data_IF_703063731773
#
_entry.id   IF_703063731773
#
_cell.length_a   1.000
_cell.length_b   1.000
_cell.length_c   1.000
_cell.angle_alpha   90.00
_cell.angle_beta   90.00
_cell.angle_gamma   90.00
#
_symmetry.space_group_name_H-M   'P 1'
#
loop_
_entity.id
_entity.type
_entity.pdbx_description
1 polymer ?
#
# COMPACT_ATOMS: atom_id res chain seq x y z
N UNK A 1 33.08 25.30 46.02
CA UNK A 1 32.50 23.27 45.77
C UNK A 1 31.09 23.70 44.97
N UNK A 2 30.41 24.50 44.84
CA UNK A 2 29.14 25.27 44.08
C UNK A 2 29.18 25.61 43.02
N UNK A 3 30.31 26.09 42.62
CA UNK A 3 30.97 26.49 40.84
C UNK A 3 31.26 25.76 39.95
N UNK A 4 31.98 24.32 41.02
CA UNK A 4 32.46 22.92 40.55
C UNK A 4 31.30 22.45 40.17
N UNK A 5 30.27 21.85 40.93
CA UNK A 5 28.84 21.15 40.45
C UNK A 5 27.73 22.35 39.66
N UNK A 6 27.87 23.28 39.60
CA UNK A 6 27.01 24.44 39.04
C UNK A 6 27.67 23.76 37.20
N UNK A 7 28.94 24.28 37.43
CA UNK A 7 29.42 23.72 35.88
C UNK A 7 29.37 22.42 35.55
N UNK A 8 29.39 21.43 36.09
CA UNK A 8 29.17 19.96 36.17
C UNK A 8 27.42 19.77 35.57
N UNK A 9 26.61 20.44 36.27
CA UNK A 9 25.31 20.32 35.76
C UNK A 9 24.91 21.21 34.59
N UNK A 10 25.42 22.05 34.52
CA UNK A 10 25.11 22.97 33.04
C UNK A 10 25.74 22.09 31.85
N UNK A 11 27.05 21.68 31.98
CA UNK A 11 27.57 20.79 31.01
C UNK A 11 26.68 19.41 31.43
N UNK A 12 26.05 18.86 31.73
CA UNK A 12 25.77 17.46 31.84
C UNK A 12 24.46 17.85 30.59
N UNK A 13 23.54 19.12 31.43
CA UNK A 13 22.30 19.70 30.72
C UNK A 13 22.70 19.55 29.27
N UNK A 14 24.13 20.70 28.50
CA UNK A 14 23.80 20.64 27.53
C UNK A 14 24.12 19.05 26.75
N UNK A 15 24.72 18.49 27.12
CA UNK A 15 25.23 16.91 26.81
C UNK A 15 24.15 15.85 26.32
N UNK A 16 22.51 16.01 27.61
CA UNK A 16 21.28 15.43 27.70
C UNK A 16 20.67 16.31 26.49
N UNK A 17 20.90 17.54 26.01
CA UNK A 17 19.70 18.50 25.14
C UNK A 17 20.18 17.87 23.68
N UNK A 18 21.62 17.99 23.20
CA UNK A 18 22.06 17.90 22.27
C UNK A 18 21.45 15.84 21.69
N UNK A 19 21.50 15.37 23.01
CA UNK A 19 21.77 13.60 22.95
C UNK A 19 19.89 14.03 22.29
N UNK A 20 19.11 14.27 22.94
CA UNK A 20 17.76 14.31 22.64
C UNK A 20 17.39 14.78 21.69
N UNK A 21 17.98 15.94 21.19
CA UNK A 21 17.68 16.67 19.52
C UNK A 21 18.74 16.10 19.15
N UNK A 22 19.44 15.55 18.61
CA UNK A 22 20.53 14.32 17.76
C UNK A 22 18.77 13.10 17.49
N UNK A 23 18.45 12.82 18.71
CA UNK A 23 17.56 11.69 18.07
C UNK A 23 16.11 11.95 17.92
N UNK A 24 15.86 13.33 18.22
CA UNK A 24 14.73 13.61 17.47
C UNK A 24 14.85 14.44 15.73
N UNK A 25 16.24 14.58 15.79
CA UNK A 25 16.41 14.95 14.31
C UNK A 25 16.39 13.91 13.24
N UNK A 26 17.37 12.93 14.04
CA UNK A 26 17.37 11.39 13.23
C UNK A 26 15.82 11.13 13.36
N UNK A 27 15.03 11.07 14.51
CA UNK A 27 13.49 10.87 13.79
C UNK A 27 12.95 11.65 12.40
N UNK A 28 12.85 12.97 12.41
CA UNK A 28 12.16 13.71 11.38
C UNK A 28 12.87 13.42 10.15
N UNK A 29 14.00 13.07 10.19
CA UNK A 29 14.96 12.76 8.70
C UNK A 29 14.65 11.67 8.38
N UNK A 30 14.67 10.20 8.99
CA UNK A 30 13.62 9.35 8.56
C UNK A 30 12.47 8.91 8.66
N UNK A 31 11.63 9.89 9.35
CA UNK A 31 10.20 10.03 8.77
C UNK A 31 10.16 10.37 7.19
N UNK A 32 10.25 11.70 6.79
CA UNK A 32 10.81 12.36 5.96
C UNK A 32 11.13 11.40 4.48
N UNK A 33 12.38 10.89 4.64
CA UNK A 33 13.10 9.65 3.51
C UNK A 33 12.14 8.76 3.65
N UNK A 34 11.66 8.23 4.71
CA UNK A 34 10.97 6.83 4.59
C UNK A 34 9.52 7.06 3.72
N UNK A 35 8.53 8.55 3.81
CA UNK A 35 8.09 8.81 3.14
C UNK A 35 8.45 8.82 1.54
N UNK A 36 9.32 9.72 1.29
CA UNK A 36 10.09 9.62 -0.07
C UNK A 36 10.25 8.41 -0.87
N UNK A 37 11.04 7.51 0.18
CA UNK A 37 11.40 6.05 -0.06
C UNK A 37 9.50 5.11 -0.37
N UNK A 38 8.94 5.35 0.60
CA UNK A 38 7.82 4.26 0.45
C UNK A 38 6.60 4.97 -0.93
N UNK A 39 6.62 6.04 -1.12
CA UNK A 39 5.97 6.40 -2.50
C UNK A 39 6.64 5.73 -3.77
N UNK A 40 8.19 5.65 -3.50
CA UNK A 40 9.06 5.05 -4.62
C UNK A 40 8.63 3.38 -4.60
N UNK A 41 9.01 2.72 -3.68
CA UNK A 41 8.62 1.51 -3.12
C UNK A 41 7.18 0.97 -3.53
N UNK A 42 6.16 1.81 -3.00
CA UNK A 42 4.90 1.25 -3.35
C UNK A 42 4.17 2.12 -4.79
N UNK A 43 4.84 2.75 -5.55
CA UNK A 43 4.67 2.78 -7.27
C UNK A 43 5.26 2.18 -7.97
N UNK A 44 6.21 1.20 -6.88
CA UNK A 44 7.38 0.23 -8.57
C UNK A 44 6.35 -0.88 -9.42
N UNK A 45 6.64 -1.04 -10.50
CA UNK A 45 5.82 -2.10 -11.48
C UNK A 45 6.30 -3.26 -10.97
N UNK A 46 5.38 -4.49 -10.84
CA UNK A 46 5.58 -5.71 -10.76
C UNK A 46 6.41 -6.03 -11.77
N UNK A 47 6.71 -5.74 -12.76
CA UNK A 47 8.33 -5.92 -13.46
C UNK A 47 9.61 -5.74 -13.09
N UNK A 48 9.55 -4.25 -12.62
CA UNK A 48 10.75 -3.47 -12.24
C UNK A 48 10.90 -3.75 -10.81
N UNK A 49 9.75 -4.11 -9.76
CA UNK A 49 10.08 -4.67 -8.43
C UNK A 49 10.96 -5.69 -8.47
N UNK A 50 11.19 -6.78 -9.33
CA UNK A 50 11.85 -7.96 -9.28
C UNK A 50 11.19 -9.01 -10.99
N UNK A 51 12.66 -8.37 -11.65
CA UNK A 51 12.14 -9.24 -13.12
C UNK A 51 12.55 -10.56 -13.05
N UNK A 52 13.39 -11.53 -12.50
CA UNK A 52 13.26 -12.98 -12.22
C UNK A 52 11.97 -13.19 -11.71
N UNK A 53 11.47 -13.11 -10.27
CA UNK A 53 9.74 -13.34 -10.04
C UNK A 53 8.68 -12.87 -10.98
N UNK A 54 8.74 -11.80 -11.31
CA UNK A 54 7.66 -11.71 -12.41
C UNK A 54 7.73 -12.29 -14.11
N UNK A 55 9.26 -12.67 -14.33
CA UNK A 55 9.09 -13.65 -15.49
C UNK A 55 8.77 -15.11 -15.68
N UNK A 56 8.81 -15.55 -13.59
CA UNK A 56 8.32 -16.75 -13.29
C UNK A 56 6.61 -16.28 -13.40
N UNK A 57 6.22 -15.84 -12.99
CA UNK A 57 4.70 -15.50 -12.49
C UNK A 57 4.21 -15.59 -14.18
N UNK A 58 4.83 -15.12 -14.80
CA UNK A 58 4.67 -14.67 -16.06
C UNK A 58 4.52 -16.17 -17.46
N UNK A 59 5.56 -16.82 -17.20
CA UNK A 59 5.51 -17.86 -17.49
C UNK A 59 4.22 -19.18 -16.82
N UNK A 60 4.22 -19.17 -15.64
CA UNK A 60 3.50 -20.14 -15.37
C UNK A 60 2.16 -19.71 -15.70
N UNK A 61 1.68 -18.42 -15.45
CA UNK A 61 0.29 -17.83 -16.30
C UNK A 61 0.28 -17.88 -17.65
N UNK A 62 0.74 -18.27 -18.32
CA UNK A 62 0.74 -18.55 -19.58
C UNK A 62 1.13 -19.62 -20.06
N UNK A 63 2.02 -20.71 -19.72
CA UNK A 63 1.67 -22.20 -19.64
C UNK A 63 1.29 -22.73 -19.30
N UNK A 64 1.00 -22.68 -17.96
CA UNK A 64 0.15 -23.76 -17.05
C UNK A 64 -1.49 -23.41 -16.95
N UNK A 65 -1.88 -21.86 -16.58
CA UNK A 65 -3.23 -21.52 -15.92
C UNK A 65 -4.16 -21.23 -17.08
N UNK A 66 -3.45 -20.53 -18.19
CA UNK A 66 -3.33 -20.13 -19.63
C UNK A 66 -4.51 -20.91 -20.56
N UNK A 67 -4.27 -22.41 -20.07
CA UNK A 67 -4.80 -23.61 -21.23
C UNK A 67 -5.89 -23.95 -19.86
N UNK A 68 -6.06 -23.87 -18.70
CA UNK A 68 -7.25 -24.55 -17.94
C UNK A 68 -8.00 -23.52 -18.03
N UNK A 69 -8.40 -22.19 -18.12
CA UNK A 69 -8.97 -20.94 -18.23
C UNK A 69 -9.88 -21.53 -19.70
N UNK A 70 -8.79 -21.45 -20.84
CA UNK A 70 -9.44 -22.13 -21.79
C UNK A 70 -10.24 -23.27 -21.87
N UNK A 71 -10.00 -24.47 -21.34
CA UNK A 71 -11.11 -25.26 -20.93
C UNK A 71 -12.20 -24.93 -20.47
N UNK A 72 -12.19 -23.36 -19.07
CA UNK A 72 -13.31 -23.16 -18.53
C UNK A 72 -14.12 -21.96 -19.63
N UNK A 73 -13.37 -21.49 -20.37
CA UNK A 73 -14.29 -20.60 -21.31
C UNK A 73 -14.78 -21.65 -21.88
N UNK A 74 -14.22 -22.55 -22.43
CA UNK A 74 -15.30 -23.96 -23.41
C UNK A 74 -16.69 -24.45 -23.11
N UNK A 75 -16.27 -24.68 -21.52
CA UNK A 75 -17.67 -25.14 -20.87
C UNK A 75 -18.45 -23.98 -20.36
N UNK A 76 -17.84 -22.90 -20.20
CA UNK A 76 -18.83 -21.69 -19.84
C UNK A 76 -19.69 -21.36 -21.45
N UNK A 77 -18.74 -21.02 -22.86
CA UNK A 77 -19.26 -20.76 -23.96
C UNK A 77 -20.97 -21.96 -24.31
N UNK A 78 -20.05 -23.38 -24.12
CA UNK A 78 -20.99 -24.47 -23.94
C UNK A 78 -22.57 -24.48 -23.58
N UNK A 79 -22.11 -24.44 -22.08
CA UNK A 79 -23.47 -24.05 -21.62
C UNK A 79 -24.16 -23.29 -22.25
N UNK A 80 -23.76 -21.70 -21.85
CA UNK A 80 -24.24 -20.70 -22.87
C UNK A 80 -25.49 -20.89 -24.05
N UNK A 81 -24.70 -22.18 -24.85
CA UNK A 81 -25.11 -22.35 -26.21
C UNK A 81 -26.43 -23.06 -25.77
N UNK A 82 -26.27 -24.22 -25.11
CA UNK A 82 -27.43 -24.78 -24.39
C UNK A 82 -28.32 -24.41 -23.92
N UNK A 83 -27.63 -23.06 -23.26
CA UNK A 83 -29.08 -22.49 -22.09
C UNK A 83 -30.20 -22.13 -23.68
N UNK A 84 -29.58 -21.02 -24.27
CA UNK A 84 -30.59 -20.53 -25.85
C UNK A 84 -30.60 -21.42 -26.65
N UNK A 85 -30.46 -22.84 -26.60
CA UNK A 85 -31.10 -23.74 -27.31
C UNK A 85 -32.49 -24.42 -26.68
N UNK A 86 -32.50 -24.18 -25.76
CA UNK A 86 -33.59 -24.70 -24.60
C UNK A 86 -34.62 -23.88 -24.57
N UNK A 87 -34.09 -22.29 -24.10
CA UNK A 87 -35.10 -21.22 -24.07
C UNK A 87 -35.70 -21.36 -25.34
N UNK A 88 -35.12 -21.60 -26.57
CA UNK A 88 -36.16 -21.53 -28.18
C UNK A 88 -36.12 -22.78 -28.87
N UNK A 89 -37.22 -23.80 -27.75
CA UNK A 89 -37.72 -24.70 -27.69
C UNK A 89 -39.22 -25.10 -29.24
N UNK A 90 -39.06 -24.52 -30.34
CA UNK A 90 -39.77 -24.31 -31.20
C UNK A 90 -39.44 -24.47 -32.49
N UNK A 91 -38.21 -24.57 -32.41
CA UNK A 91 -37.69 -24.51 -33.90
C UNK A 91 -38.01 -24.23 -35.20
N UNK A 92 -39.29 -23.02 -34.97
CA UNK A 92 -39.93 -22.64 -36.20
C UNK A 92 -39.14 -21.00 -36.42
N UNK A 93 -38.51 -20.26 -35.84
CA UNK A 93 -37.93 -19.61 -36.00
C UNK A 93 -36.68 -19.80 -35.69
N UNK A 94 -35.61 -20.15 -35.66
CA UNK A 94 -34.42 -19.87 -34.94
C UNK A 94 -33.40 -18.85 -35.71
N UNK A 95 -33.63 -17.90 -35.17
CA UNK A 95 -32.77 -16.63 -35.23
C UNK A 95 -31.40 -16.63 -35.54
N UNK A 96 -30.99 -16.66 -36.67
CA UNK A 96 -30.02 -16.97 -36.95
C UNK A 96 -28.95 -15.78 -36.54
N UNK A 97 -29.23 -14.65 -36.00
CA UNK A 97 -28.43 -13.36 -35.50
C UNK A 97 -28.00 -13.69 -33.91
N UNK A 98 -28.98 -14.92 -33.35
CA UNK A 98 -28.51 -15.20 -31.95
C UNK A 98 -27.50 -15.62 -32.23
N UNK A 99 -27.41 -16.77 -32.87
CA UNK A 99 -25.94 -17.40 -32.93
C UNK A 99 -25.07 -16.78 -33.45
N UNK A 100 -24.97 -16.00 -34.44
CA UNK A 100 -23.94 -14.51 -34.91
C UNK A 100 -23.31 -14.13 -33.68
N UNK A 101 -24.34 -13.37 -32.71
CA UNK A 101 -23.67 -12.90 -31.30
C UNK A 101 -23.29 -13.57 -30.50
N UNK A 102 -23.44 -14.87 -30.64
CA UNK A 102 -22.62 -15.89 -29.46
C UNK A 102 -21.28 -16.33 -30.00
N UNK A 103 -21.21 -16.23 -31.50
CA UNK A 103 -19.77 -16.67 -32.35
C UNK A 103 -19.36 -15.77 -32.30
N UNK A 104 -19.55 -13.94 -32.24
CA UNK A 104 -18.68 -13.03 -31.61
C UNK A 104 -18.66 -12.69 -30.17
N UNK A 105 -19.44 -13.37 -29.43
CA UNK A 105 -18.99 -13.16 -27.81
C UNK A 105 -17.97 -14.30 -27.58
N UNK A 106 -18.08 -15.44 -28.36
CA UNK A 106 -16.81 -16.09 -27.50
C UNK A 106 -15.56 -15.76 -28.05
N UNK A 107 -16.11 -14.80 -29.71
CA UNK A 107 -14.56 -15.01 -30.21
C UNK A 107 -13.88 -13.50 -29.10
N UNK A 108 -14.75 -12.98 -28.90
CA UNK A 108 -13.94 -11.18 -27.78
C UNK A 108 -13.94 -12.33 -26.43
N UNK A 109 -14.52 -13.48 -26.19
CA UNK A 109 -13.43 -13.87 -24.95
C UNK A 109 -12.97 -14.55 -25.24
N UNK A 110 -12.09 -14.78 -25.78
CA UNK A 110 -11.05 -15.75 -26.46
C UNK A 110 -9.77 -15.05 -26.27
N UNK A 111 -9.86 -13.58 -27.26
CA UNK A 111 -9.11 -12.60 -27.53
C UNK A 111 -8.70 -11.74 -26.11
N UNK A 112 -9.88 -11.63 -25.43
CA UNK A 112 -9.97 -10.77 -23.64
C UNK A 112 -8.57 -12.45 -23.07
N UNK A 113 -9.06 -13.38 -23.39
CA UNK A 113 -8.49 -14.30 -22.23
C UNK A 113 -6.80 -14.70 -22.14
N UNK A 114 -6.72 -14.50 -23.85
CA UNK A 114 -5.41 -14.31 -24.26
C UNK A 114 -4.28 -13.21 -23.96
N UNK A 115 -4.72 -11.63 -23.45
CA UNK A 115 -4.66 -10.51 -23.37
C UNK A 115 -4.64 -10.74 -21.84
N UNK A 116 -5.05 -11.71 -20.96
CA UNK A 116 -5.03 -11.44 -19.68
C UNK A 116 -3.95 -10.98 -19.23
N UNK A 117 -2.98 -11.30 -19.07
CA UNK A 117 -1.74 -10.78 -18.54
C UNK A 117 -1.57 -8.97 -18.59
N UNK A 118 -1.60 -9.13 -20.09
CA UNK A 118 -1.61 -7.25 -20.61
C UNK A 118 -2.89 -6.27 -19.63
N UNK A 119 -3.75 -6.89 -20.15
CA UNK A 119 -4.86 -6.49 -18.90
C UNK A 119 -4.74 -6.03 -17.75
N UNK A 120 -4.27 -6.72 -16.83
CA UNK A 120 -3.98 -7.05 -15.34
C UNK A 120 -2.88 -5.64 -15.24
N UNK A 121 -1.59 -5.92 -16.26
CA UNK A 121 -0.35 -5.39 -15.77
C UNK A 121 -1.25 -3.55 -16.25
N UNK A 122 -2.17 -3.34 -16.84
CA UNK A 122 -2.40 -1.91 -17.64
C UNK A 122 -3.68 -1.36 -16.47
N UNK A 123 -4.39 -2.12 -15.52
CA UNK A 123 -4.61 -1.82 -14.85
C UNK A 123 -4.03 -1.63 -13.25
N UNK A 124 -3.10 -2.10 -13.11
CA UNK A 124 -1.49 -1.41 -12.32
C UNK A 124 -1.04 -0.45 -12.97
N UNK A 125 -0.86 -0.52 -13.93
CA UNK A 125 -0.01 1.49 -14.52
C UNK A 125 -1.35 2.07 -14.49
N UNK A 126 -2.12 2.11 -14.30
CA UNK A 126 -3.04 2.96 -14.01
C UNK A 126 -3.48 3.87 -12.60
N UNK A 127 -3.25 2.14 -11.82
CA UNK A 127 -2.90 2.77 -10.38
C UNK A 127 -1.99 3.08 -10.24
N UNK A 128 -0.91 3.08 -10.60
CA UNK A 128 0.54 3.14 -10.25
C UNK A 128 0.75 4.79 -10.40
N UNK A 129 -0.16 5.32 -11.85
CA UNK A 129 0.47 6.93 -12.53
C UNK A 129 -0.54 7.58 -11.10
N UNK A 130 -2.28 7.20 -10.41
CA UNK A 130 -2.74 7.66 -9.35
C UNK A 130 -1.93 8.27 -8.18
N UNK A 131 -0.99 7.17 -7.50
CA UNK A 131 0.11 6.61 -6.65
C UNK A 131 1.03 7.76 -6.77
N UNK A 132 1.91 7.82 -8.20
CA UNK A 132 2.47 9.03 -8.28
C UNK A 132 2.26 10.36 -8.41
N UNK A 133 0.97 10.12 -8.50
CA UNK A 133 0.65 12.44 -8.69
C UNK A 133 0.20 12.12 -7.47
N UNK A 134 -0.32 10.94 -6.40
CA UNK A 134 -0.44 11.48 -4.90
C UNK A 134 0.81 11.97 -4.30
N UNK A 135 1.87 10.87 -4.20
CA UNK A 135 3.29 11.62 -4.18
C UNK A 135 3.75 12.55 -3.65
N UNK A 136 3.55 12.98 -5.26
CA UNK A 136 4.25 14.51 -5.82
C UNK A 136 3.27 15.67 -4.64
N UNK A 137 1.89 15.28 -4.51
CA UNK A 137 1.18 16.52 -3.71
C UNK A 137 1.43 16.31 -2.00
N UNK A 138 1.80 14.83 -2.01
CA UNK A 138 1.92 14.52 0.10
C UNK A 138 3.23 14.73 -0.06
N UNK A 139 4.42 14.80 -0.62
CA UNK A 139 6.10 14.97 -0.57
C UNK A 139 6.24 16.88 -0.07
N UNK A 140 5.53 17.33 -1.29
CA UNK A 140 5.32 19.26 -0.95
C UNK A 140 4.25 19.69 0.02
N UNK A 141 3.89 18.67 0.87
CA UNK A 141 3.12 18.57 2.48
C UNK A 141 3.70 18.63 3.59
N UNK A 142 4.43 18.06 3.68
CA UNK A 142 5.31 17.25 4.86
C UNK A 142 6.85 17.28 5.33
N UNK A 143 7.20 18.84 4.27
CA UNK A 143 8.70 19.03 4.34
C UNK A 143 8.28 19.77 6.01
N UNK A 144 9.12 18.90 7.18
CA UNK A 144 9.41 19.27 8.40
C UNK A 144 10.52 20.44 8.54
N UNK A 145 10.00 22.23 9.22
CA UNK A 145 11.22 23.35 9.16
C UNK A 145 12.14 23.17 10.53
N UNK A 146 13.20 23.38 10.09
CA UNK A 146 14.35 23.68 11.00
C UNK A 146 13.78 24.23 12.35
N UNK A 147 12.79 25.62 12.12
CA UNK A 147 12.11 26.40 12.97
C UNK A 147 11.68 25.56 14.31
N UNK A 148 10.96 24.69 13.82
CA UNK A 148 10.06 23.57 14.61
C UNK A 148 11.65 22.84 15.89
N UNK A 149 12.31 22.48 15.20
CA UNK A 149 13.64 21.77 15.96
C UNK A 149 14.45 23.24 16.49
N UNK A 150 14.45 24.42 16.62
CA UNK A 150 14.58 25.43 17.22
C UNK A 150 13.86 25.81 18.58
N UNK A 151 12.66 25.64 18.46
CA UNK A 151 11.36 26.08 19.48
C UNK A 151 12.10 25.07 20.52
N UNK A 152 12.30 23.31 20.08
CA UNK A 152 12.16 22.44 20.97
C UNK A 152 12.92 22.45 21.76
N UNK A 153 14.32 23.09 21.18
CA UNK A 153 16.13 23.13 21.48
C UNK A 153 15.83 24.25 23.06
N UNK A 154 14.60 24.75 22.55
CA UNK A 154 14.76 26.52 23.31
C UNK A 154 14.80 25.82 24.76
N UNK A 155 13.31 25.02 24.66
CA UNK A 155 12.42 24.39 25.63
C UNK A 155 13.33 23.33 26.65
N UNK A 156 13.66 22.63 25.90
CA UNK A 156 14.78 21.79 26.53
C UNK A 156 15.81 22.34 27.16
N UNK A 157 16.30 23.31 26.81
CA UNK A 157 17.43 24.27 27.33
C UNK A 157 17.01 24.97 28.61
N UNK A 158 15.82 25.28 28.70
CA UNK A 158 14.69 25.60 29.90
C UNK A 158 15.26 24.47 31.00
N UNK A 159 14.68 23.51 31.04
CA UNK A 159 14.10 22.01 31.30
C UNK A 159 15.34 22.01 32.53
N UNK A 160 15.18 20.96 33.77
CA UNK A 160 16.31 20.86 35.30
C UNK A 160 16.91 19.82 34.91
N UNK A 161 17.96 19.28 35.21
CA UNK A 161 18.76 18.19 34.96
C UNK A 161 17.78 16.76 35.19
N UNK A 162 17.34 16.71 36.46
CA UNK A 162 16.40 15.51 36.28
C UNK A 162 15.46 15.67 35.48
N UNK A 163 15.00 16.15 35.39
CA UNK A 163 13.37 15.89 33.93
C UNK A 163 14.34 15.68 32.41
N UNK A 164 15.60 16.36 32.33
CA UNK A 164 15.73 16.32 31.18
C UNK A 164 16.89 14.66 31.18
N UNK A 165 16.70 14.33 32.23
CA UNK A 165 17.54 12.96 32.21
C UNK A 165 16.49 11.09 31.75
N UNK A 166 15.54 11.92 32.57
CA UNK A 166 14.20 10.93 32.33
C UNK A 166 13.76 10.98 30.85
N UNK A 167 13.59 12.26 30.20
CA UNK A 167 13.44 12.31 28.80
C UNK A 167 14.53 11.93 27.58
N UNK A 168 15.55 11.88 28.14
CA UNK A 168 16.90 11.44 27.29
C UNK A 168 16.53 9.77 27.64
N UNK A 169 16.24 9.19 28.75
CA UNK A 169 15.82 7.82 28.89
C UNK A 169 14.80 7.39 27.79
N UNK A 170 13.49 8.20 27.87
CA UNK A 170 12.47 7.76 26.78
C UNK A 170 12.54 8.35 25.69
N UNK A 171 13.83 8.83 25.52
CA UNK A 171 13.87 9.17 23.75
C UNK A 171 14.28 8.00 22.82
N UNK A 172 15.17 6.69 23.96
CA UNK A 172 15.70 5.28 23.40
C UNK A 172 14.59 4.48 23.03
N UNK A 173 13.81 4.89 23.84
CA UNK A 173 12.23 4.00 23.49
C UNK A 173 11.95 4.16 21.83
N UNK A 174 11.82 6.02 21.12
CA UNK A 174 11.49 6.39 20.33
C UNK A 174 12.67 5.47 19.29
N UNK A 175 13.74 5.43 19.14
CA UNK A 175 14.57 4.54 18.35
C UNK A 175 13.82 3.59 17.91
N UNK A 176 13.87 2.46 19.10
CA UNK A 176 13.25 1.44 19.05
C UNK A 176 12.04 1.55 18.67
N UNK A 177 11.45 2.17 18.66
CA UNK A 177 10.09 2.32 17.93
C UNK A 177 9.98 2.53 16.57
N UNK A 178 11.35 3.24 16.04
CA UNK A 178 11.37 3.57 14.37
C UNK A 178 11.61 2.43 13.58
N UNK A 179 12.49 1.36 14.00
CA UNK A 179 12.93 0.34 13.86
C UNK A 179 12.03 -0.71 13.92
N UNK A 180 11.10 -0.96 14.68
CA UNK A 180 9.99 -1.57 14.38
C UNK A 180 9.36 -0.94 13.47
N UNK A 181 8.67 0.26 13.30
CA UNK A 181 7.88 1.07 12.16
C UNK A 181 8.59 0.76 10.26
N UNK A 182 9.63 0.58 10.47
CA UNK A 182 10.19 0.00 9.29
C UNK A 182 10.39 -1.49 8.90
N UNK A 183 10.26 -2.13 9.83
CA UNK A 183 9.88 -3.16 9.50
C UNK A 183 9.13 -3.65 9.10
N UNK A 184 7.71 -3.02 9.79
CA UNK A 184 6.33 -3.26 9.32
C UNK A 184 5.96 -2.65 7.92
N UNK A 185 6.66 -1.58 7.69
CA UNK A 185 6.43 -1.10 6.31
C UNK A 185 6.96 -1.72 5.43
N UNK A 186 8.09 -2.49 5.59
CA UNK A 186 8.66 -3.64 4.64
C UNK A 186 7.42 -4.86 4.65
N UNK A 187 7.47 -5.65 5.31
CA UNK A 187 6.67 -6.70 5.30
C UNK A 187 5.01 -5.93 4.44
N UNK A 188 4.99 -4.51 4.85
CA UNK A 188 3.37 -4.56 4.17
C UNK A 188 3.72 -4.37 2.40
N UNK A 189 4.55 -3.43 2.25
CA UNK A 189 4.89 -3.10 0.96
C UNK A 189 5.30 -4.28 -0.04
N UNK A 190 6.30 -5.23 0.77
CA UNK A 190 6.33 -6.29 -0.22
C UNK A 190 5.32 -7.48 -0.13
N UNK A 191 4.56 -7.75 0.70
CA UNK A 191 3.57 -8.49 1.11
C UNK A 191 2.48 -8.46 -0.08
N UNK A 192 1.91 -6.90 0.12
CA UNK A 192 1.27 -6.47 -1.12
C UNK A 192 1.87 -6.74 -2.03
N UNK A 193 2.95 -6.46 -2.56
CA UNK A 193 3.85 -7.12 -4.18
C UNK A 193 3.44 -8.52 -4.35
N UNK A 194 3.98 -9.29 -3.82
CA UNK A 194 3.26 -10.99 -3.27
C UNK A 194 1.93 -10.89 -3.70
N UNK A 195 0.80 -10.72 -3.23
CA UNK A 195 -0.04 -10.46 -3.24
C UNK A 195 -0.72 -9.98 -5.06
N UNK A 196 -0.24 -9.39 -5.73
CA UNK A 196 -0.28 -8.60 -6.58
C UNK A 196 0.27 -10.04 -7.75
N UNK A 197 1.08 -10.34 -7.45
CA UNK A 197 1.95 -11.43 -8.09
C UNK A 197 1.40 -13.08 -8.51
N UNK A 198 0.20 -12.97 -7.20
CA UNK A 198 -0.50 -14.11 -7.03
C UNK A 198 -1.98 -13.74 -7.94
N UNK A 199 -2.40 -13.05 -7.91
CA UNK A 199 -3.86 -12.47 -8.14
C UNK A 199 -3.43 -12.33 -9.84
N UNK A 200 -2.33 -11.66 -10.30
CA UNK A 200 -1.68 -11.93 -11.73
C UNK A 200 -2.00 -13.21 -12.40
N UNK A 201 -0.92 -14.35 -11.57
CA UNK A 201 -0.80 -15.60 -12.07
C UNK A 201 -1.79 -16.33 -12.26
N UNK A 202 -2.83 -15.76 -11.43
CA UNK A 202 -4.45 -16.98 -11.62
C UNK A 202 -5.66 -16.34 -12.46
N UNK A 203 -5.03 -14.72 -12.88
CA UNK A 203 -6.06 -13.86 -13.64
C UNK A 203 -6.61 -14.62 -14.77
N UNK A 204 -6.05 -15.38 -15.55
CA UNK A 204 -6.91 -16.11 -16.71
C UNK A 204 -8.40 -16.81 -16.43
N UNK A 205 -8.10 -17.22 -15.07
CA UNK A 205 -9.47 -18.31 -14.49
C UNK A 205 -10.22 -17.46 -14.75
N UNK A 206 -10.58 -16.32 -13.51
CA UNK A 206 -11.45 -15.50 -13.47
C UNK A 206 -11.93 -15.13 -14.68
N UNK A 207 -11.14 -14.72 -16.14
CA UNK A 207 -11.48 -14.11 -16.85
C UNK A 207 -11.77 -14.75 -17.93
N UNK A 208 -11.87 -16.24 -17.74
CA UNK A 208 -12.50 -17.12 -18.73
C UNK A 208 -14.13 -17.65 -18.05
N UNK A 209 -14.75 -17.40 -16.70
CA UNK A 209 -16.18 -16.77 -16.28
C UNK A 209 -16.79 -15.87 -16.32
N UNK A 210 -16.11 -14.51 -17.28
CA UNK A 210 -16.78 -13.05 -17.30
C UNK A 210 -17.51 -13.42 -17.94
N UNK A 211 -17.67 -13.92 -18.97
CA UNK A 211 -18.89 -13.93 -20.21
C UNK A 211 -19.77 -14.70 -19.98
N UNK A 212 -20.28 -15.76 -19.37
CA UNK A 212 -21.52 -16.22 -18.60
C UNK A 212 -22.03 -15.26 -17.81
N UNK A 213 -23.42 -15.28 -17.38
CA UNK A 213 -24.34 -14.23 -16.37
C UNK A 213 -24.20 -14.98 -15.48
N UNK A 214 -24.06 -16.18 -15.21
CA UNK A 214 -24.48 -17.00 -14.09
C UNK A 214 -22.90 -16.97 -13.42
N UNK A 215 -21.89 -17.34 -14.02
CA UNK A 215 -20.63 -17.40 -13.52
C UNK A 215 -19.81 -16.15 -13.30
N UNK A 216 -20.21 -14.69 -14.41
CA UNK A 216 -19.16 -13.68 -14.22
C UNK A 216 -19.18 -12.84 -13.12
N UNK A 217 -20.35 -13.01 -11.96
CA UNK A 217 -19.93 -12.29 -10.81
C UNK A 217 -18.71 -12.95 -10.59
N UNK A 218 -17.81 -14.07 -10.54
CA UNK A 218 -16.77 -14.83 -10.14
C UNK A 218 -15.58 -13.36 -11.40
N UNK A 219 -15.48 -13.43 -12.18
CA UNK A 219 -14.55 -12.05 -13.06
C UNK A 219 -14.70 -10.90 -12.61
N UNK A 220 -15.78 -10.49 -12.40
CA UNK A 220 -16.33 -9.41 -11.81
C UNK A 220 -15.46 -9.07 -10.66
N UNK A 221 -15.87 -9.88 -9.75
CA UNK A 221 -15.21 -9.95 -8.12
C UNK A 221 -13.65 -9.75 -8.18
N UNK A 222 -12.86 -10.88 -9.21
CA UNK A 222 -11.38 -10.55 -9.45
C UNK A 222 -11.24 -9.28 -9.87
N UNK A 223 -11.86 -8.42 -10.94
CA UNK A 223 -11.74 -7.12 -11.25
C UNK A 223 -11.71 -6.05 -10.03
N UNK A 224 -12.77 -6.08 -9.08
CA UNK A 224 -12.94 -5.72 -8.00
C UNK A 224 -11.72 -5.57 -7.23
N UNK A 225 -11.03 -6.97 -6.83
CA UNK A 225 -9.90 -7.04 -6.26
C UNK A 225 -8.84 -6.77 -6.70
N UNK A 226 -8.54 -6.72 -8.04
CA UNK A 226 -7.57 -6.45 -8.53
C UNK A 226 -7.04 -4.32 -8.80
N UNK A 227 -8.40 -3.73 -8.71
CA UNK A 227 -8.64 -2.53 -8.55
C UNK A 227 -8.70 -2.49 -6.66
N UNK A 228 -8.91 -3.37 -6.06
CA UNK A 228 -8.39 -3.11 -4.55
C UNK A 228 -7.37 -3.03 -4.16
N UNK A 229 -6.52 -4.07 -4.34
CA UNK A 229 -5.30 -4.31 -4.53
C UNK A 229 -3.89 -3.35 -5.02
N UNK A 230 -4.83 -2.40 -6.36
CA UNK A 230 -4.13 -1.45 -6.88
C UNK A 230 -4.22 0.03 -6.14
N UNK A 231 -5.15 -0.04 -5.57
CA UNK A 231 -5.62 1.17 -4.59
C UNK A 231 -5.00 1.03 -3.42
N UNK A 232 -4.66 -0.35 -2.90
CA UNK A 232 -3.93 -0.19 -1.65
C UNK A 232 -2.39 0.60 -1.54
N UNK A 233 -1.77 0.86 -2.44
CA UNK A 233 -0.76 1.62 -2.59
C UNK A 233 -1.19 2.81 -2.07
N UNK A 234 -2.42 3.44 -2.72
CA UNK A 234 -2.93 4.78 -2.21
C UNK A 234 -2.30 5.18 -0.79
N UNK A 235 -3.46 3.91 -0.41
CA UNK A 235 -4.07 4.05 1.32
C UNK A 235 -2.90 3.91 2.08
N UNK A 236 -1.56 3.09 1.56
CA UNK A 236 -0.55 3.08 2.28
C UNK A 236 0.33 4.33 2.09
N UNK A 237 0.41 5.08 1.44
CA UNK A 237 0.94 6.18 1.11
C UNK A 237 0.22 7.51 1.48
N UNK A 238 -1.05 7.53 1.47
CA UNK A 238 -2.16 8.31 2.47
C UNK A 238 -1.67 7.81 3.78
N UNK A 239 -1.81 6.70 4.80
CA UNK A 239 -1.70 6.51 6.21
C UNK A 239 -0.18 7.11 6.36
N UNK A 240 0.79 7.13 5.55
CA UNK A 240 2.23 7.49 5.98
C UNK A 240 2.43 9.11 5.70
N UNK A 241 1.03 9.66 5.15
CA UNK A 241 0.94 11.01 5.00
C UNK A 241 0.72 11.48 6.07
N UNK A 242 -0.45 11.01 6.66
CA UNK A 242 -1.07 11.70 7.43
C UNK A 242 -0.44 11.29 9.17
N UNK A 243 0.21 10.41 8.85
CA UNK A 243 1.46 10.27 10.06
C UNK A 243 2.63 11.33 10.05
N UNK A 244 3.35 11.61 8.84
CA UNK A 244 4.26 12.49 8.85
C UNK A 244 3.46 14.28 9.47
N UNK A 245 2.20 14.25 9.06
CA UNK A 245 1.12 15.92 9.34
C UNK A 245 1.55 15.83 10.89
N UNK A 246 0.79 14.60 11.30
CA UNK A 246 1.17 14.36 12.99
C UNK A 246 2.05 14.54 13.49
N UNK A 247 2.81 14.05 13.40
CA UNK A 247 4.22 14.12 13.89
C UNK A 247 4.85 15.43 13.94
N UNK A 248 4.11 16.26 13.02
CA UNK A 248 4.80 17.79 12.94
C UNK A 248 4.04 18.82 14.04
N UNK A 249 2.48 18.17 13.68
CA UNK A 249 2.43 18.66 15.16
C UNK A 249 2.67 18.70 16.34
N UNK A 250 2.93 17.27 16.71
CA UNK A 250 3.33 17.49 17.94
C UNK A 250 4.75 18.27 18.19
N UNK A 251 5.59 18.37 17.23
CA UNK A 251 6.51 19.72 17.26
C UNK A 251 5.94 20.70 17.62
N UNK A 252 4.86 21.44 17.15
CA UNK A 252 3.98 22.75 17.37
C UNK A 252 3.74 22.67 18.83
N UNK A 253 3.27 21.42 19.79
CA UNK A 253 2.63 21.78 20.94
C UNK A 253 3.75 22.00 22.33
N UNK A 254 4.75 22.11 22.16
CA UNK A 254 5.63 22.98 22.88
C UNK A 254 5.57 21.94 24.19
N UNK A 255 5.33 20.73 24.70
CA UNK A 255 5.76 19.96 25.95
C UNK A 255 6.39 18.57 25.16
N UNK A 256 7.93 18.55 25.53
CA UNK A 256 8.49 17.57 25.45
C UNK A 256 8.30 16.81 25.77
N UNK A 257 7.80 15.77 27.11
CA UNK A 257 7.09 14.58 27.50
C UNK A 257 5.99 14.10 26.50
N UNK A 258 5.27 15.01 26.56
CA UNK A 258 3.76 15.03 25.71
C UNK A 258 4.14 13.98 24.29
N UNK A 259 5.22 15.34 23.62
CA UNK A 259 5.59 14.88 22.18
C UNK A 259 6.26 13.31 22.23
N UNK A 260 7.39 12.67 22.67
CA UNK A 260 8.16 11.32 22.85
C UNK A 260 6.58 10.67 22.87
N UNK A 261 5.63 10.95 23.87
CA UNK A 261 4.54 9.77 23.92
C UNK A 261 3.69 9.88 22.72
N UNK A 262 3.67 10.95 21.78
CA UNK A 262 2.51 11.30 20.82
C UNK A 262 3.23 10.98 19.72
N UNK A 263 4.38 10.51 19.70
CA UNK A 263 5.76 10.08 18.73
C UNK A 263 4.87 8.61 18.61
N UNK A 264 5.25 7.75 20.21
CA UNK A 264 4.87 6.84 20.55
C UNK A 264 3.70 5.98 19.69
N UNK A 265 2.57 6.77 20.12
CA UNK A 265 1.07 6.40 19.88
C UNK A 265 1.32 6.56 18.63
N UNK A 266 1.32 7.76 17.35
CA UNK A 266 1.29 8.21 16.67
C UNK A 266 1.73 6.84 15.67
N UNK A 267 3.26 6.43 16.11
CA UNK A 267 3.48 4.88 14.97
C UNK A 267 2.88 3.84 15.71
N UNK A 268 2.35 3.37 16.77
CA UNK A 268 1.26 2.87 17.19
C UNK A 268 0.26 2.80 16.02
N UNK A 269 -0.21 3.72 16.16
CA UNK A 269 -1.77 4.15 15.48
C UNK A 269 -1.32 3.94 13.75
N UNK A 270 0.39 4.20 12.98
CA UNK A 270 0.44 3.87 11.87
C UNK A 270 0.19 2.41 11.63
N UNK A 271 1.23 1.70 12.37
CA UNK A 271 1.32 -0.03 12.26
C UNK A 271 -0.13 -0.44 12.02
N UNK A 272 -1.06 0.23 12.97
CA UNK A 272 -2.49 -0.66 12.86
C UNK A 272 -2.89 -0.40 11.75
N UNK A 273 -3.05 0.89 11.38
CA UNK A 273 -3.91 1.22 10.00
C UNK A 273 -3.15 1.08 8.79
N UNK A 274 -2.47 0.39 8.66
CA UNK A 274 -1.22 0.12 7.82
C UNK A 274 -1.67 -1.67 7.31
N UNK A 275 -1.72 -2.03 8.75
CA UNK A 275 -2.39 -3.36 8.96
C UNK A 275 -3.61 -3.42 8.07
N UNK A 276 -4.51 -2.61 8.23
CA UNK A 276 -6.01 -2.29 7.70
C UNK A 276 -6.16 -2.11 6.24
N UNK A 277 -4.89 -1.79 5.89
CA UNK A 277 -5.34 -0.54 4.03
C UNK A 277 -5.36 -1.58 3.09
N UNK A 278 -5.19 -3.35 3.22
CA UNK A 278 -5.61 -4.12 2.79
C UNK A 278 -7.12 -4.74 2.36
N UNK A 279 -7.97 -4.78 3.73
CA UNK A 279 -9.00 -4.93 4.50
C UNK A 279 -9.68 -3.87 4.04
N UNK A 280 -9.56 -2.51 4.34
CA UNK A 280 -10.08 -1.82 3.90
C UNK A 280 -10.13 -1.42 2.27
N UNK A 281 -9.06 -1.25 1.44
CA UNK A 281 -9.20 -1.57 0.18
C UNK A 281 -10.20 -2.42 -0.67
N UNK A 282 -10.28 -3.32 0.18
CA UNK A 282 -11.28 -5.37 -0.57
C UNK A 282 -12.90 -4.33 -0.06
N UNK A 283 -12.52 -3.46 1.08
CA UNK A 283 -14.02 -3.29 1.68
C UNK A 283 -14.76 -2.07 0.72
N UNK A 284 -13.86 -1.30 0.34
CA UNK A 284 -14.29 0.05 -0.80
C UNK A 284 -15.12 -0.45 -2.21
N UNK A 285 -13.96 -1.68 -3.08
CA UNK A 285 -14.73 -1.95 -4.04
C UNK A 285 -15.44 -3.37 -3.97
N UNK A 286 -15.92 -3.70 -2.49
CA UNK A 286 -16.85 -4.12 -2.12
C UNK A 286 -16.42 -5.69 -2.51
N UNK A 287 -15.37 -6.66 -2.72
CA UNK A 287 -15.07 -7.78 -2.74
C UNK A 287 -14.84 -8.59 -1.32
N UNK A 288 -15.99 -9.39 -1.06
CA UNK A 288 -16.27 -10.13 0.00
C UNK A 288 -15.11 -11.83 -0.31
#
# INVERSE_FOLDING_TARGET
>A
MDFIIDAIVEWLKGLLVDGIMGNLDGLFDNVNQSVGEIATQVGTTPADWNAGVFSMIRQISETAILPIAGVILTFVMTYELIQMLIERNNLHEVDTWMFFKWVFKTFVAVMILTNTFNIVLAVFDVSQHVIQQSAGIIQNGTEITPDVLDSLRTELEAMELGPLFGLWLQSFLIQLTMIALNIVIFVIVYGRMTEIYLLTSLAPIPFATVPNRETGHMGQNYFRSLFAVGFQGLLILVCVAIYAVLIQSIATDGDPIGAIWGCVGYTVLLCFTLFKTGSLAKSIFGCH
#
